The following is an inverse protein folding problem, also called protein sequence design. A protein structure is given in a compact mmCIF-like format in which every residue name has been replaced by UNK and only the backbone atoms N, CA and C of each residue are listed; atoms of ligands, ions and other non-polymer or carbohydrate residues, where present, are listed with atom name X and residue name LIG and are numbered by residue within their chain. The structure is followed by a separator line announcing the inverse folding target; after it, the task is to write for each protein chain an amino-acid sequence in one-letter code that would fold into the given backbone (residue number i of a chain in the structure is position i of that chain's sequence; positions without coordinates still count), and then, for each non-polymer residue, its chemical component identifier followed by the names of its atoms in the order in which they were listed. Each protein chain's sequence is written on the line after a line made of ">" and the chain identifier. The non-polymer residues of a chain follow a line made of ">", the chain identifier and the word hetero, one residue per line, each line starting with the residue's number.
data_IF_677869189083
#
_entry.id   IF_677869189083
#
_cell.length_a   1.000
_cell.length_b   1.000
_cell.length_c   1.000
_cell.angle_alpha   90.00
_cell.angle_beta   90.00
_cell.angle_gamma   90.00
#
_symmetry.space_group_name_H-M   'P 1'
#
loop_
_entity.id
_entity.type
_entity.pdbx_description
1 polymer ?
#
# COMPACT_ATOMS: atom_id res chain seq x y z
N UNK A 1 -13.23 58.02 -3.07
CA UNK A 1 -13.00 58.97 -1.52
C UNK A 1 -13.21 57.99 -0.21
N UNK A 2 -12.43 58.55 0.08
CA UNK A 2 -12.39 58.22 1.73
C UNK A 2 -11.62 56.79 1.69
N UNK A 3 -10.84 56.47 3.36
CA UNK A 3 -9.47 57.06 3.74
C UNK A 3 -8.69 56.00 4.36
N UNK A 4 -7.31 55.93 4.27
CA UNK A 4 -6.54 55.15 4.85
C UNK A 4 -6.94 55.42 6.42
N UNK A 5 -6.80 53.96 7.67
CA UNK A 5 -5.73 54.42 8.61
C UNK A 5 -4.77 52.87 9.46
N UNK A 6 -3.55 53.54 9.59
CA UNK A 6 -2.56 52.96 9.95
C UNK A 6 -2.87 52.89 11.53
N UNK A 7 -2.36 52.13 12.58
CA UNK A 7 -1.84 52.00 13.58
C UNK A 7 -1.26 51.04 14.32
N UNK A 8 0.38 51.58 14.74
CA UNK A 8 1.12 50.54 15.29
C UNK A 8 1.41 49.83 16.83
N UNK A 9 2.48 49.03 16.74
CA UNK A 9 3.18 49.18 18.36
C UNK A 9 2.81 48.52 19.33
N UNK A 10 3.42 47.49 20.41
CA UNK A 10 3.94 47.49 21.56
C UNK A 10 4.57 46.75 21.86
N UNK A 11 5.70 46.47 21.98
CA UNK A 11 6.84 46.89 22.99
C UNK A 11 6.63 45.27 24.16
N UNK A 12 7.92 44.58 23.71
CA UNK A 12 8.88 43.96 25.22
C UNK A 12 8.80 44.25 26.43
N UNK A 13 8.92 42.69 27.15
CA UNK A 13 9.27 42.23 28.35
C UNK A 13 10.67 41.55 28.53
N UNK A 14 11.98 42.30 28.95
CA UNK A 14 13.31 41.48 29.29
C UNK A 14 12.82 41.02 30.49
N UNK A 15 13.62 40.13 30.86
CA UNK A 15 14.41 39.72 32.45
C UNK A 15 13.39 37.89 32.67
N UNK A 16 14.56 37.48 33.67
CA UNK A 16 15.71 37.37 34.25
C UNK A 16 16.85 36.46 34.43
N UNK A 17 17.92 36.25 34.45
CA UNK A 17 18.86 36.14 35.18
C UNK A 17 18.14 35.51 36.33
N UNK A 18 19.29 34.42 36.71
CA UNK A 18 19.99 34.00 38.00
C UNK A 18 19.78 32.07 38.12
N UNK A 19 20.15 31.29 39.06
CA UNK A 19 22.08 31.53 39.43
C UNK A 19 22.39 29.63 39.72
N UNK A 20 23.97 30.13 40.08
CA UNK A 20 24.89 28.92 39.83
C UNK A 20 24.17 27.92 41.36
N UNK A 21 24.12 26.56 41.39
CA UNK A 21 24.51 25.30 42.36
C UNK A 21 24.79 24.55 41.86
N UNK A 22 26.36 24.37 42.25
CA UNK A 22 27.21 23.38 42.89
C UNK A 22 27.08 22.63 43.91
N UNK A 23 26.20 21.30 43.68
CA UNK A 23 26.61 20.43 45.12
C UNK A 23 27.53 18.77 44.05
N UNK A 24 28.63 18.78 44.24
CA UNK A 24 29.03 17.48 44.00
C UNK A 24 28.80 16.59 45.05
N UNK A 25 28.40 15.42 44.94
CA UNK A 25 28.75 14.36 45.78
C UNK A 25 29.54 12.98 44.92
N UNK A 26 30.71 12.78 44.91
CA UNK A 26 31.24 11.60 44.96
C UNK A 26 30.70 10.06 45.47
N UNK A 27 29.81 9.63 45.10
CA UNK A 27 29.26 8.32 45.00
C UNK A 27 29.91 7.31 44.19
N UNK A 28 31.12 6.75 44.63
CA UNK A 28 31.88 5.46 43.97
C UNK A 28 30.50 4.23 43.99
N UNK A 29 29.70 4.26 42.95
CA UNK A 29 28.78 3.27 42.71
C UNK A 29 29.75 2.07 41.65
N UNK A 30 29.78 1.38 41.82
CA UNK A 30 30.19 0.43 41.29
C UNK A 30 29.87 -0.48 40.26
N UNK A 31 30.02 -0.31 38.79
CA UNK A 31 30.19 -0.10 37.44
C UNK A 31 30.07 -1.96 37.35
N UNK A 32 29.14 -2.62 37.30
CA UNK A 32 28.98 -3.74 36.95
C UNK A 32 28.45 -3.52 35.93
N UNK A 33 29.74 -4.06 35.20
CA UNK A 33 29.25 -3.72 33.51
C UNK A 33 28.41 -5.53 33.45
N UNK A 34 27.24 -4.77 33.03
CA UNK A 34 26.42 -6.06 32.30
C UNK A 34 26.64 -5.74 30.99
N UNK A 35 27.13 -6.95 30.53
CA UNK A 35 28.05 -6.94 28.92
C UNK A 35 26.18 -7.40 28.45
N UNK A 36 24.97 -6.01 28.31
CA UNK A 36 24.15 -6.36 27.07
C UNK A 36 24.64 -7.27 26.01
N UNK A 37 24.07 -8.62 26.16
CA UNK A 37 23.83 -9.06 24.91
C UNK A 37 23.90 -8.36 23.62
N UNK A 38 24.25 -8.93 22.82
CA UNK A 38 24.20 -7.58 21.21
C UNK A 38 22.63 -7.70 20.98
N UNK A 39 21.67 -6.77 21.64
CA UNK A 39 20.14 -6.81 20.61
C UNK A 39 20.45 -7.39 19.34
N UNK A 40 20.18 -8.30 19.45
CA UNK A 40 19.84 -8.98 17.81
C UNK A 40 18.99 -7.87 16.78
N UNK A 41 19.95 -7.32 16.27
CA UNK A 41 19.29 -6.32 15.64
C UNK A 41 18.26 -6.46 14.60
N UNK A 42 17.02 -5.94 14.98
CA UNK A 42 15.54 -6.46 14.55
C UNK A 42 15.94 -6.30 13.20
N UNK A 43 15.72 -7.08 12.50
CA UNK A 43 15.18 -7.36 10.67
C UNK A 43 14.65 -6.04 10.27
N UNK A 44 14.85 -5.14 9.77
CA UNK A 44 14.27 -4.00 8.93
C UNK A 44 13.03 -4.55 8.79
N UNK A 45 11.51 -3.97 9.51
CA UNK A 45 10.41 -4.72 8.29
C UNK A 45 10.14 -4.43 7.26
N UNK A 46 9.50 -5.57 6.72
CA UNK A 46 9.12 -5.64 5.53
C UNK A 46 7.98 -4.85 5.14
N UNK A 47 7.96 -3.78 4.32
CA UNK A 47 7.07 -2.91 4.45
C UNK A 47 6.75 -2.66 2.38
N UNK A 48 5.35 -2.62 2.72
CA UNK A 48 4.24 -2.35 1.49
C UNK A 48 3.90 -1.03 1.60
N UNK A 49 3.13 -0.59 0.60
CA UNK A 49 2.19 -0.06 -0.29
C UNK A 49 1.23 -0.08 -0.98
N UNK A 50 -0.08 -0.14 -0.70
CA UNK A 50 -1.35 -0.51 -1.55
C UNK A 50 -2.29 0.86 -2.31
N UNK A 51 -2.38 1.03 -3.03
CA UNK A 51 -3.58 1.86 -3.80
C UNK A 51 -4.30 1.02 -4.77
N UNK A 52 -5.25 1.27 -4.68
CA UNK A 52 -6.02 1.48 -5.77
C UNK A 52 -6.23 2.73 -6.74
N UNK A 53 -5.85 2.78 -7.92
CA UNK A 53 -5.38 4.19 -8.66
C UNK A 53 -6.33 4.70 -9.79
N UNK A 54 -7.51 3.43 -10.09
CA UNK A 54 -8.76 4.25 -10.74
C UNK A 54 -8.40 4.84 -11.93
N UNK A 55 -6.89 4.04 -12.86
CA UNK A 55 -6.51 5.00 -13.88
C UNK A 55 -6.88 4.78 -15.27
N UNK A 56 -7.78 3.65 -15.32
CA UNK A 56 -8.25 3.17 -16.61
C UNK A 56 -8.64 4.65 -17.89
N UNK A 57 -9.00 5.76 -17.45
CA UNK A 57 -9.32 6.42 -18.28
C UNK A 57 -11.41 6.07 -18.40
N UNK A 58 -11.60 4.51 -18.49
CA UNK A 58 -13.04 4.22 -18.80
C UNK A 58 -14.39 4.31 -18.06
N UNK A 59 -13.84 4.64 -16.51
CA UNK A 59 -14.88 4.68 -15.84
C UNK A 59 -14.97 6.27 -15.24
N UNK A 60 -15.59 6.98 -14.75
CA UNK A 60 -15.35 8.17 -13.70
C UNK A 60 -15.44 7.44 -12.05
N UNK A 61 -14.60 6.50 -12.35
CA UNK A 61 -14.14 5.96 -11.00
C UNK A 61 -13.99 6.76 -9.95
N UNK A 62 -12.60 7.83 -10.61
CA UNK A 62 -13.04 8.78 -9.46
C UNK A 62 -12.95 10.25 -10.30
N UNK A 63 -13.87 11.22 -10.72
CA UNK A 63 -13.92 12.55 -10.99
C UNK A 63 -13.08 13.47 -10.86
N UNK A 64 -12.02 13.03 -9.84
CA UNK A 64 -10.71 13.71 -9.98
C UNK A 64 -9.58 13.35 -10.01
N UNK A 65 -9.71 12.34 -10.77
CA UNK A 65 -8.70 11.70 -11.50
C UNK A 65 -7.68 12.64 -12.33
N UNK A 66 -6.62 13.00 -12.11
CA UNK A 66 -5.65 13.84 -13.21
C UNK A 66 -4.78 13.10 -13.93
N UNK A 67 -4.52 12.79 -14.94
CA UNK A 67 -3.45 12.26 -15.22
C UNK A 67 -2.47 13.44 -15.89
N UNK A 68 -0.62 13.01 -15.57
CA UNK A 68 -0.11 12.31 -15.41
C UNK A 68 -0.14 12.39 -13.67
N UNK A 69 -0.91 13.59 -13.29
CA UNK A 69 -0.46 13.52 -11.29
C UNK A 69 -0.96 12.22 -10.73
N UNK A 70 -1.85 11.44 -10.90
CA UNK A 70 -1.43 10.50 -9.89
C UNK A 70 -0.75 9.41 -10.29
N UNK A 71 0.08 9.33 -11.53
CA UNK A 71 1.45 8.51 -11.19
C UNK A 71 2.47 9.76 -10.83
N UNK A 72 2.24 10.73 -10.77
CA UNK A 72 3.06 11.34 -9.80
C UNK A 72 3.10 10.99 -8.12
N UNK A 73 1.98 11.22 -7.68
CA UNK A 73 1.58 10.78 -6.60
C UNK A 73 2.20 9.34 -6.06
N UNK A 74 1.60 8.28 -6.94
CA UNK A 74 2.46 7.13 -6.51
C UNK A 74 3.70 6.80 -6.46
N UNK A 75 4.50 7.33 -7.56
CA UNK A 75 6.37 7.64 -7.46
C UNK A 75 6.20 8.44 -6.10
N UNK A 76 5.58 9.92 -5.72
CA UNK A 76 5.91 10.32 -4.38
C UNK A 76 6.02 9.75 -3.38
N UNK A 77 4.73 8.93 -2.82
CA UNK A 77 4.69 8.06 -1.91
C UNK A 77 5.56 6.99 -1.92
N UNK A 78 5.97 6.16 -2.98
CA UNK A 78 6.89 5.23 -3.13
C UNK A 78 8.36 6.12 -2.39
N UNK A 79 8.53 7.04 -2.62
CA UNK A 79 9.60 7.55 -2.73
C UNK A 79 9.60 8.38 -0.81
N UNK A 80 8.49 8.64 -0.67
CA UNK A 80 8.09 9.01 0.85
C UNK A 80 8.25 8.32 2.22
N UNK A 81 7.68 6.79 1.84
CA UNK A 81 7.80 5.84 2.38
C UNK A 81 8.83 4.57 2.31
N UNK A 82 9.68 4.92 2.00
CA UNK A 82 10.72 3.96 1.28
C UNK A 82 10.04 2.81 1.27
N UNK A 83 9.13 2.23 0.92
CA UNK A 83 8.44 0.41 0.23
C UNK A 83 9.50 -0.59 0.27
N UNK A 84 9.03 -1.47 0.57
CA UNK A 84 9.91 -2.43 -0.11
C UNK A 84 8.96 -3.16 -1.13
N UNK A 85 7.68 -3.18 -1.16
CA UNK A 85 7.44 -3.38 -2.34
C UNK A 85 5.85 -2.31 -2.39
N UNK A 86 5.14 -2.37 -3.50
CA UNK A 86 4.41 -2.04 -4.07
C UNK A 86 2.87 -2.60 -4.57
N UNK A 87 1.79 -2.68 -4.17
CA UNK A 87 0.42 -3.44 -4.87
C UNK A 87 -0.07 -1.79 -5.95
N UNK A 88 -0.84 -2.27 -7.14
CA UNK A 88 -1.49 -1.13 -7.51
C UNK A 88 -2.70 -1.94 -8.14
N UNK A 89 -3.95 -1.71 -7.67
CA UNK A 89 -4.93 -1.72 -8.73
C UNK A 89 -5.74 -0.76 -9.30
N UNK A 90 -6.50 -1.49 -10.69
CA UNK A 90 -6.72 -0.37 -11.77
C UNK A 90 -5.67 0.54 -11.97
N UNK A 91 -4.48 -0.19 -12.47
CA UNK A 91 -3.42 0.26 -13.33
C UNK A 91 -3.22 0.32 -14.53
N UNK A 92 -2.39 0.95 -15.26
CA UNK A 92 -1.99 1.31 -16.22
C UNK A 92 -0.63 0.30 -16.77
N UNK A 93 -0.78 -0.68 -17.55
CA UNK A 93 0.57 -1.41 -17.95
C UNK A 93 2.38 -0.65 -18.11
N UNK A 94 1.55 0.68 -19.13
CA UNK A 94 2.46 1.64 -19.31
C UNK A 94 3.00 2.40 -18.54
N UNK A 95 2.16 2.91 -17.05
CA UNK A 95 2.13 3.52 -16.32
C UNK A 95 3.28 2.76 -15.12
N UNK A 96 2.66 1.28 -14.85
CA UNK A 96 3.44 0.47 -14.02
C UNK A 96 5.09 0.32 -13.91
N UNK A 97 5.06 0.69 -15.61
CA UNK A 97 6.63 0.26 -16.34
C UNK A 97 7.10 2.22 -15.96
N UNK A 98 6.42 3.37 -16.09
CA UNK A 98 7.09 4.58 -15.71
C UNK A 98 7.59 4.49 -14.62
N UNK A 99 6.63 4.19 -13.49
CA UNK A 99 6.38 4.13 -12.00
C UNK A 99 7.69 3.47 -11.68
N UNK A 100 7.73 2.01 -12.27
CA UNK A 100 9.19 1.01 -12.11
C UNK A 100 10.33 1.69 -12.46
N UNK A 101 10.33 2.11 -13.49
CA UNK A 101 11.55 3.52 -14.12
C UNK A 101 11.57 4.38 -13.31
N UNK A 102 11.34 5.22 -12.40
CA UNK A 102 11.42 6.50 -11.75
C UNK A 102 11.55 6.31 -10.43
N UNK A 103 10.83 4.62 -9.83
CA UNK A 103 11.53 4.68 -8.45
C UNK A 103 12.75 3.34 -8.56
N UNK A 104 13.52 2.83 -9.61
CA UNK A 104 14.47 1.90 -9.35
C UNK A 104 13.73 0.42 -8.86
N UNK A 105 12.09 0.36 -9.23
CA UNK A 105 11.98 -1.07 -8.65
C UNK A 105 11.30 -2.01 -9.79
N UNK A 106 11.78 -2.92 -9.45
CA UNK A 106 10.97 -4.49 -10.01
C UNK A 106 9.84 -4.41 -10.56
N UNK A 107 8.89 -4.65 -11.73
CA UNK A 107 7.85 -4.61 -11.42
C UNK A 107 6.98 -6.03 -12.38
N UNK A 108 5.61 -6.53 -12.03
CA UNK A 108 4.78 -7.65 -13.03
C UNK A 108 3.65 -7.24 -13.04
N UNK A 109 3.01 -6.94 -13.74
CA UNK A 109 1.65 -6.61 -14.45
C UNK A 109 0.20 -7.82 -14.53
N UNK A 110 -0.48 -8.37 -14.32
CA UNK A 110 -1.50 -9.04 -14.62
C UNK A 110 -2.92 -7.98 -15.57
N UNK A 111 -2.84 -8.20 -16.67
CA UNK A 111 -3.79 -7.98 -17.27
C UNK A 111 -5.11 -8.27 -17.47
N UNK A 112 -6.42 -7.36 -16.97
CA UNK A 112 -7.75 -7.69 -17.08
C UNK A 112 -8.10 -8.30 -17.98
N UNK A 113 -8.95 -9.07 -18.46
CA UNK A 113 -9.84 -9.55 -19.77
C UNK A 113 -11.09 -8.75 -19.73
N UNK A 114 -11.34 -8.01 -20.70
CA UNK A 114 -12.75 -7.20 -20.52
C UNK A 114 -13.47 -7.30 -21.57
N UNK A 115 -14.70 -8.05 -22.00
CA UNK A 115 -15.65 -8.66 -22.83
C UNK A 115 -14.91 -9.24 -23.69
N UNK A 116 -13.98 -10.25 -23.13
CA UNK A 116 -13.08 -11.23 -23.37
C UNK A 116 -11.75 -11.17 -24.27
N UNK A 117 -11.40 -9.18 -24.45
CA UNK A 117 -10.32 -8.83 -24.81
C UNK A 117 -9.50 -8.03 -23.35
N UNK A 118 -8.22 -8.22 -23.76
CA UNK A 118 -7.61 -7.44 -23.34
C UNK A 118 -7.97 -5.56 -22.91
N UNK A 119 -8.26 -5.15 -21.87
CA UNK A 119 -8.74 -3.57 -21.92
C UNK A 119 -7.79 -3.03 -22.17
N UNK A 120 -7.41 -1.85 -23.34
CA UNK A 120 -6.78 -0.62 -22.94
C UNK A 120 -6.77 0.16 -21.86
N UNK A 121 -5.88 0.89 -21.82
CA UNK A 121 -6.23 2.19 -20.82
C UNK A 121 -6.26 3.31 -21.83
N UNK A 122 -6.96 4.52 -21.71
CA UNK A 122 -7.40 5.50 -22.66
C UNK A 122 -7.44 7.00 -21.41
N UNK A 123 -7.48 7.62 -22.52
CA UNK A 123 -7.13 9.46 -21.64
C UNK A 123 -5.82 9.87 -21.07
N UNK A 124 -4.62 9.47 -21.72
CA UNK A 124 -4.23 10.14 -23.50
C UNK A 124 -4.43 8.13 -23.51
N UNK A 125 -4.45 7.92 -24.51
CA UNK A 125 -4.05 6.58 -25.30
C UNK A 125 -2.69 6.12 -25.23
N UNK A 126 -2.46 5.17 -25.48
CA UNK A 126 -0.73 4.64 -25.37
C UNK A 126 -0.08 4.35 -23.91
N UNK A 127 -1.33 4.19 -23.43
CA UNK A 127 -0.89 3.97 -21.37
C UNK A 127 -0.89 2.57 -20.97
N UNK A 128 -1.27 1.48 -22.15
CA UNK A 128 -0.57 0.10 -22.12
C UNK A 128 -2.18 -0.40 -22.03
N UNK A 129 -2.43 -1.73 -20.93
CA UNK A 129 -3.09 -2.00 -20.80
C UNK A 129 -4.18 -2.06 -18.85
N UNK A 130 -5.10 -2.71 -18.95
CA UNK A 130 -5.44 -2.33 -17.83
C UNK A 130 -5.57 -3.75 -16.96
N UNK A 131 -5.27 -3.16 -15.63
CA UNK A 131 -4.95 -4.79 -15.00
C UNK A 131 -4.39 -4.69 -13.47
N UNK A 132 -3.59 -5.57 -12.74
CA UNK A 132 -3.30 -5.18 -11.45
C UNK A 132 -1.57 -5.55 -11.15
N UNK A 133 -0.94 -5.10 -10.40
CA UNK A 133 0.83 -4.49 -10.77
C UNK A 133 1.14 -4.98 -9.63
N UNK A 134 2.56 -5.95 -9.12
CA UNK A 134 3.12 -5.86 -8.21
C UNK A 134 4.51 -5.10 -8.57
N UNK A 135 5.11 -4.31 -7.35
CA UNK A 135 6.49 -3.67 -7.62
C UNK A 135 7.48 -3.67 -6.44
N UNK A 136 8.44 -4.07 -6.56
CA UNK A 136 9.13 -4.35 -5.57
C UNK A 136 10.86 -3.94 -5.58
N UNK A 137 11.10 -3.38 -4.95
CA UNK A 137 12.30 -2.92 -4.78
C UNK A 137 13.39 -3.57 -5.05
N UNK A 138 13.66 -4.96 -4.62
CA UNK A 138 14.33 -6.51 -4.59
C UNK A 138 13.76 -7.12 -6.06
N UNK A 139 14.75 -7.58 -6.68
CA UNK A 139 15.01 -8.37 -8.11
C UNK A 139 13.63 -9.91 -7.87
N UNK A 140 12.69 -9.54 -8.67
CA UNK A 140 11.83 -10.41 -8.83
C UNK A 140 12.05 -11.63 -9.55
N UNK A 141 12.56 -13.33 -8.93
CA UNK A 141 12.62 -13.99 -8.87
C UNK A 141 11.33 -14.78 -9.67
N UNK A 142 10.41 -15.00 -9.25
CA UNK A 142 9.38 -15.79 -9.70
C UNK A 142 8.04 -14.81 -9.84
N UNK A 143 7.13 -15.18 -10.66
CA UNK A 143 5.77 -14.54 -11.06
C UNK A 143 4.85 -15.48 -11.34
N UNK A 144 3.06 -15.32 -10.78
CA UNK A 144 1.96 -16.01 -10.95
C UNK A 144 0.84 -15.39 -10.99
N UNK A 145 0.16 -15.03 -12.29
CA UNK A 145 -1.07 -14.74 -12.26
C UNK A 145 -1.89 -15.68 -12.70
N UNK A 146 -3.21 -15.88 -12.25
CA UNK A 146 -4.48 -16.58 -13.01
C UNK A 146 -6.06 -15.71 -12.56
N UNK A 147 -6.82 -15.57 -13.68
CA UNK A 147 -8.19 -15.48 -13.75
C UNK A 147 -8.95 -16.07 -12.07
N UNK A 148 -9.69 -15.58 -11.74
CA UNK A 148 -10.52 -16.37 -10.82
C UNK A 148 -11.55 -17.39 -11.62
N UNK A 149 -12.16 -18.15 -11.13
CA UNK A 149 -12.78 -18.94 -11.82
C UNK A 149 -14.19 -18.28 -12.34
N UNK A 150 -14.47 -17.35 -11.46
CA UNK A 150 -16.00 -16.77 -11.68
C UNK A 150 -15.29 -15.09 -11.84
N UNK A 151 -16.56 -14.63 -12.49
CA UNK A 151 -17.22 -13.16 -12.88
C UNK A 151 -17.96 -12.33 -13.28
N UNK A 152 -18.37 -11.46 -12.84
CA UNK A 152 -19.50 -11.02 -12.88
C UNK A 152 -19.63 -9.60 -13.96
N UNK A 153 -20.59 -9.80 -15.26
CA UNK A 153 -20.86 -8.94 -15.92
C UNK A 153 -19.17 -8.94 -17.17
N UNK A 154 -18.86 -8.18 -17.34
CA UNK A 154 -17.68 -7.68 -18.60
C UNK A 154 -16.42 -7.92 -17.92
N UNK A 155 -15.99 -7.80 -16.61
CA UNK A 155 -14.27 -8.02 -16.36
C UNK A 155 -14.20 -9.35 -15.57
N UNK A 156 -13.36 -9.71 -16.02
CA UNK A 156 -12.50 -11.21 -15.83
C UNK A 156 -11.44 -10.61 -14.42
N UNK A 157 -11.65 -10.48 -13.51
CA UNK A 157 -10.83 -10.09 -12.28
C UNK A 157 -9.32 -11.39 -12.20
N UNK A 158 -8.06 -10.66 -11.85
CA UNK A 158 -7.31 -11.75 -11.80
C UNK A 158 -6.62 -11.63 -10.35
N UNK A 159 -5.29 -12.28 -9.72
CA UNK A 159 -4.57 -12.32 -8.91
C UNK A 159 -3.20 -12.49 -9.49
N UNK A 160 -2.40 -11.33 -8.76
CA UNK A 160 -0.84 -11.80 -9.33
C UNK A 160 -0.29 -11.82 -8.11
N UNK A 161 1.05 -12.93 -8.13
CA UNK A 161 1.72 -12.64 -7.08
C UNK A 161 2.87 -12.66 -7.88
N UNK A 162 4.19 -12.45 -6.82
CA UNK A 162 5.20 -12.11 -7.15
C UNK A 162 6.68 -12.48 -6.07
N UNK A 163 7.37 -13.61 -6.18
CA UNK A 163 8.58 -13.27 -5.02
C UNK A 163 9.47 -13.30 -5.19
N UNK A 164 9.87 -12.52 -4.20
CA UNK A 164 11.20 -11.50 -4.02
C UNK A 164 12.33 -12.05 -4.10
N UNK A 165 13.64 -11.42 -4.24
CA UNK A 165 15.28 -12.09 -3.70
C UNK A 165 15.21 -12.68 -2.94
N UNK A 166 14.53 -12.09 -1.79
CA UNK A 166 14.71 -12.21 0.15
C UNK A 166 13.73 -13.49 -0.02
N UNK A 167 12.65 -13.98 -0.88
CA UNK A 167 11.77 -14.76 -1.05
C UNK A 167 10.60 -14.79 0.00
N UNK A 168 10.14 -13.05 -0.55
CA UNK A 168 8.90 -12.86 0.48
C UNK A 168 7.96 -13.03 -0.87
N UNK A 169 6.59 -13.73 -0.42
CA UNK A 169 5.65 -13.78 -1.70
C UNK A 169 4.54 -12.65 -1.92
N UNK A 170 4.74 -11.62 -2.21
CA UNK A 170 3.66 -10.17 -2.52
C UNK A 170 2.60 -10.49 -3.54
N UNK A 171 1.80 -10.69 -2.95
CA UNK A 171 0.67 -10.57 -4.11
C UNK A 171 -0.47 -9.73 -4.22
N UNK A 172 -1.19 -9.55 -5.05
CA UNK A 172 -2.37 -8.39 -5.06
C UNK A 172 -3.59 -8.90 -6.06
N UNK A 173 -4.45 -8.24 -5.76
CA UNK A 173 -6.75 -8.68 -6.75
C UNK A 173 -6.83 -7.48 -6.46
N UNK A 174 -8.30 -7.11 -7.37
CA UNK A 174 -9.26 -6.28 -7.20
C UNK A 174 -10.36 -7.55 -7.54
N UNK A 175 -11.15 -7.56 -6.58
CA UNK A 175 -12.54 -8.47 -6.14
C UNK A 175 -13.64 -7.84 -6.64
N UNK A 176 -14.76 -8.72 -7.60
CA UNK A 176 -16.14 -8.17 -7.96
C UNK A 176 -16.75 -7.33 -6.77
N UNK A 177 -17.38 -6.55 -7.89
CA UNK A 177 -18.26 -5.11 -6.61
C UNK A 177 -20.19 -6.10 -6.41
N UNK A 178 -19.94 -6.92 -6.63
CA UNK A 178 -21.61 -7.66 -6.48
C UNK A 178 -21.73 -8.05 -5.51
N UNK A 179 -21.05 -7.55 -3.86
CA UNK A 179 -21.65 -7.75 -3.05
C UNK A 179 -21.20 -9.50 -2.17
N UNK A 180 -21.41 -8.94 -0.79
CA UNK A 180 -20.71 -10.26 -0.12
C UNK A 180 -21.43 -11.72 0.14
N UNK A 181 -22.73 -11.30 0.01
CA UNK A 181 -23.47 -12.34 -0.02
C UNK A 181 -23.03 -14.00 -0.73
N UNK A 182 -23.21 -15.16 0.40
CA UNK A 182 -22.80 -16.40 -0.16
C UNK A 182 -23.68 -16.39 -1.68
N UNK A 183 -22.79 -16.95 -2.13
CA UNK A 183 -22.79 -17.47 -4.12
C UNK A 183 -22.86 -15.78 -4.87
N UNK A 184 -22.50 -14.90 -4.16
CA UNK A 184 -22.00 -13.51 -5.15
C UNK A 184 -20.83 -14.14 -5.93
N UNK A 185 -20.21 -13.64 -6.93
CA UNK A 185 -19.15 -13.55 -7.63
C UNK A 185 -18.07 -13.19 -6.49
N UNK A 186 -18.05 -12.12 -6.13
CA UNK A 186 -17.23 -11.43 -5.00
C UNK A 186 -16.86 -12.95 -4.12
N UNK A 187 -17.70 -13.38 -3.59
CA UNK A 187 -17.63 -14.65 -2.22
C UNK A 187 -17.49 -15.52 -2.75
N UNK A 188 -16.70 -16.05 -3.70
CA UNK A 188 -16.44 -17.20 -4.67
C UNK A 188 -15.02 -17.03 -5.10
N UNK A 189 -15.01 -15.50 -5.50
CA UNK A 189 -13.31 -15.24 -5.43
C UNK A 189 -12.80 -14.93 -3.85
N UNK A 190 -13.48 -14.79 -3.07
CA UNK A 190 -12.71 -14.18 -2.08
C UNK A 190 -12.56 -15.83 -1.70
N UNK A 191 -13.15 -16.96 -1.66
CA UNK A 191 -13.01 -18.11 -1.58
C UNK A 191 -11.93 -18.68 -1.98
N UNK A 192 -11.52 -18.25 -3.22
CA UNK A 192 -10.16 -18.47 -4.38
C UNK A 192 -9.08 -18.18 -3.78
N UNK A 193 -8.82 -16.42 -3.61
CA UNK A 193 -8.20 -16.28 -2.88
C UNK A 193 -7.60 -16.50 -1.40
N UNK A 194 -8.39 -16.88 -0.45
CA UNK A 194 -8.13 -17.39 0.60
C UNK A 194 -7.03 -18.54 0.72
N UNK A 195 -7.80 -19.63 -0.35
CA UNK A 195 -6.52 -20.92 -0.82
C UNK A 195 -5.75 -20.62 -1.56
N UNK A 196 -5.71 -19.96 -2.03
CA UNK A 196 -4.37 -19.19 -3.06
C UNK A 196 -3.12 -18.54 -1.85
N UNK A 197 -3.63 -17.60 -1.20
CA UNK A 197 -2.90 -17.46 0.24
C UNK A 197 -2.41 -18.52 1.01
N UNK A 198 -3.59 -19.50 1.54
CA UNK A 198 -3.22 -20.10 2.17
C UNK A 198 -2.13 -21.66 1.83
N UNK A 199 -1.91 -21.50 0.01
CA UNK A 199 -1.22 -22.28 -0.42
C UNK A 199 0.31 -21.96 -0.42
N UNK A 200 0.37 -20.65 0.06
CA UNK A 200 2.04 -19.98 -0.03
C UNK A 200 2.60 -20.72 1.28
N UNK A 201 4.09 -21.50 0.57
CA UNK A 201 4.79 -21.80 1.88
C UNK A 201 5.54 -20.99 2.31
N UNK A 202 5.95 -19.62 1.62
CA UNK A 202 7.08 -18.47 2.02
C UNK A 202 5.87 -17.26 2.98
N UNK A 203 7.05 -16.70 3.67
CA UNK A 203 6.43 -15.29 4.15
C UNK A 203 5.44 -14.46 3.14
N UNK A 204 4.48 -14.62 3.01
CA UNK A 204 3.87 -13.77 2.18
C UNK A 204 2.84 -12.56 2.78
N UNK A 205 3.05 -11.46 1.66
CA UNK A 205 1.62 -10.46 2.00
C UNK A 205 1.07 -10.05 0.81
N UNK A 206 -0.40 -9.64 1.09
CA UNK A 206 -1.35 -9.43 -0.16
C UNK A 206 -1.36 -8.36 0.21
N UNK A 207 -1.90 -7.73 -0.72
CA UNK A 207 -2.91 -6.13 -0.51
C UNK A 207 -3.73 -6.09 -2.30
N UNK A 208 -4.79 -5.59 -1.69
CA UNK A 208 -5.72 -5.21 -2.71
C UNK A 208 -6.86 -4.45 -2.36
N UNK A 209 -7.62 -3.91 -3.34
CA UNK A 209 -9.04 -3.28 -3.07
C UNK A 209 -10.03 -5.01 -3.67
N UNK A 210 -10.62 -5.56 -2.29
CA UNK A 210 -11.47 -6.63 -2.41
C UNK A 210 -12.78 -6.24 -2.40
N UNK A 211 -13.30 -5.65 -2.51
CA UNK A 211 -14.85 -4.81 -2.75
C UNK A 211 -15.70 -5.58 -1.42
N UNK A 212 -14.71 -5.44 -0.60
CA UNK A 212 -15.76 -6.27 0.64
C UNK A 212 -15.31 -5.51 1.64
N UNK A 213 -15.47 -5.61 3.16
CA UNK A 213 -15.38 -5.47 4.42
C UNK A 213 -15.62 -6.48 4.94
N UNK A 214 -15.56 -7.95 4.66
CA UNK A 214 -15.49 -9.00 5.97
C UNK A 214 -14.28 -9.60 4.84
N UNK A 215 -13.37 -10.11 6.03
CA UNK A 215 -11.48 -10.26 5.43
C UNK A 215 -11.75 -12.01 4.41
N UNK A 216 -10.74 -11.75 3.77
CA UNK A 216 -10.35 -13.16 2.58
C UNK A 216 -9.27 -13.62 3.58
N UNK A 217 -8.54 -13.12 4.12
CA UNK A 217 -7.70 -13.49 5.05
C UNK A 217 -7.76 -15.48 5.57
N UNK A 218 -7.02 -16.32 5.03
CA UNK A 218 -6.96 -17.76 5.43
C UNK A 218 -6.53 -17.70 6.89
N UNK A 219 -6.89 -18.88 7.99
CA UNK A 219 -6.59 -19.09 8.95
C UNK A 219 -5.00 -19.20 9.48
N UNK A 220 -4.84 -18.18 10.08
CA UNK A 220 -3.37 -17.99 10.63
C UNK A 220 -2.54 -16.67 10.14
N UNK A 221 -3.78 -16.06 9.27
CA UNK A 221 -2.80 -15.02 8.58
C UNK A 221 -3.87 -13.47 9.04
N UNK A 222 -2.82 -12.36 9.59
CA UNK A 222 -4.04 -11.56 10.07
C UNK A 222 -3.98 -10.66 9.16
N UNK A 223 -5.23 -9.70 9.16
CA UNK A 223 -6.24 -8.30 8.36
C UNK A 223 -5.92 -7.26 8.81
N UNK A 224 -5.16 -6.63 8.26
CA UNK A 224 -5.61 -4.95 8.09
C UNK A 224 -6.54 -4.58 7.23
N UNK A 225 -6.92 -3.19 7.83
CA UNK A 225 -8.00 -2.65 6.47
C UNK A 225 -7.87 -1.25 6.25
N UNK A 226 -8.57 -0.52 5.29
CA UNK A 226 -8.95 0.72 5.47
C UNK A 226 -10.39 1.37 5.65
N UNK A 227 -10.81 0.38 6.96
CA UNK A 227 -11.98 0.73 7.56
C UNK A 227 -12.36 2.36 8.05
N UNK A 228 -10.91 2.96 8.70
CA UNK A 228 -10.87 4.17 8.98
C UNK A 228 -10.70 5.33 7.71
N UNK A 229 -10.40 4.99 6.77
CA UNK A 229 -10.18 5.87 5.53
C UNK A 229 -10.95 6.93 5.10
N UNK A 230 -10.79 8.01 4.81
CA UNK A 230 -11.85 8.96 4.40
C UNK A 230 -12.50 9.21 2.95
N UNK A 231 -11.68 7.65 1.92
CA UNK A 231 -12.61 7.74 0.84
C UNK A 231 -12.50 6.09 0.73
N UNK A 232 -13.48 5.85 0.10
CA UNK A 232 -14.15 3.98 -0.14
C UNK A 232 -13.45 3.88 1.44
N UNK A 233 -14.35 3.62 2.35
CA UNK A 233 -13.64 2.97 3.59
C UNK A 233 -13.63 1.57 3.91
N UNK A 234 -13.16 0.97 3.99
CA UNK A 234 -13.43 -0.67 4.25
C UNK A 234 -13.70 -1.57 3.40
N UNK A 235 -12.70 -1.38 2.11
CA UNK A 235 -12.62 -2.18 1.25
C UNK A 235 -11.22 -2.43 0.46
N UNK A 236 -10.30 -2.17 0.89
CA UNK A 236 -9.06 -2.38 0.63
C UNK A 236 -8.07 -2.86 2.25
N UNK A 237 -7.95 -4.51 1.75
CA UNK A 237 -7.16 -5.12 2.78
C UNK A 237 -6.14 -5.14 2.55
N UNK A 238 -5.09 -5.56 3.44
CA UNK A 238 -4.36 -5.94 3.59
C UNK A 238 -3.99 -7.87 4.26
N UNK A 239 -3.42 -8.80 3.57
CA UNK A 239 -3.21 -9.80 4.86
C UNK A 239 -2.17 -10.33 5.04
N UNK A 240 -1.68 -11.11 5.63
CA UNK A 240 0.10 -11.69 5.66
C UNK A 240 0.01 -12.74 7.40
N UNK A 241 1.41 -13.90 6.99
CA UNK A 241 2.15 -14.11 8.11
C UNK A 241 3.12 -13.56 8.94
N UNK A 242 3.77 -12.21 7.96
CA UNK A 242 4.44 -11.31 8.55
C UNK A 242 4.16 -11.55 10.17
N UNK A 243 5.65 -11.14 11.12
CA UNK A 243 5.22 -10.52 12.69
C UNK A 243 4.92 -9.10 12.70
N UNK A 244 4.12 -9.05 13.90
CA UNK A 244 3.86 -7.76 14.33
C UNK A 244 3.15 -6.54 13.12
N UNK A 245 2.06 -6.76 12.15
CA UNK A 245 2.08 -5.65 11.53
C UNK A 245 1.57 -4.26 11.76
N UNK A 246 2.11 -3.48 11.35
CA UNK A 246 1.20 -2.12 11.80
C UNK A 246 0.70 -1.54 10.24
N UNK A 247 -0.31 -0.63 10.13
CA UNK A 247 -0.98 0.00 9.47
C UNK A 247 -1.25 1.60 9.37
N UNK A 248 -0.84 2.13 8.77
CA UNK A 248 -1.03 3.34 8.22
C UNK A 248 -1.72 4.02 7.19
N UNK A 249 -2.79 4.88 7.24
CA UNK A 249 -3.56 5.24 6.00
C UNK A 249 -3.12 6.66 5.90
N UNK A 250 -3.08 6.95 4.29
CA UNK A 250 -2.39 8.33 3.75
C UNK A 250 -4.12 8.72 2.92
N UNK A 251 -3.89 9.42 3.29
CA UNK A 251 -5.32 10.55 2.22
C UNK A 251 -4.59 10.61 0.66
N UNK A 252 -5.54 10.24 -0.15
CA UNK A 252 -5.22 10.37 -1.82
C UNK A 252 -5.68 11.19 -2.37
N UNK A 253 -5.01 12.16 -2.97
CA UNK A 253 -5.44 13.49 -3.89
C UNK A 253 -6.21 12.96 -5.51
N UNK A 254 -5.61 12.38 -6.31
CA UNK A 254 -6.03 11.89 -7.55
C UNK A 254 -6.52 10.57 -7.81
N UNK A 255 -7.13 9.47 -6.90
CA UNK A 255 -7.71 8.52 -6.64
C UNK A 255 -9.07 8.98 -5.27
N UNK A 256 -9.88 7.77 -5.51
CA UNK A 256 -10.88 7.82 -4.60
C UNK A 256 -10.07 6.81 -3.38
N UNK A 257 -9.29 6.25 -3.59
CA UNK A 257 -8.85 5.01 -2.42
C UNK A 257 -7.58 5.98 -1.76
N UNK A 258 -7.76 6.16 -0.57
CA UNK A 258 -6.17 6.67 0.22
C UNK A 258 -6.02 5.19 0.34
N UNK A 259 -4.21 5.38 0.91
CA UNK A 259 -3.31 4.58 0.89
C UNK A 259 -3.06 3.85 1.74
N UNK A 260 -2.59 2.78 1.79
CA UNK A 260 -2.42 1.85 2.70
C UNK A 260 -0.79 1.57 2.95
N UNK A 261 -0.03 2.11 4.12
CA UNK A 261 1.42 1.45 4.42
C UNK A 261 1.52 0.68 5.40
N UNK A 262 1.87 -0.66 4.84
CA UNK A 262 1.96 -1.67 5.98
C UNK A 262 3.09 -2.32 6.26
N UNK A 263 3.99 -2.00 7.64
CA UNK A 263 5.38 -2.59 7.93
C UNK A 263 4.75 -4.14 8.54
N UNK A 264 5.66 -4.97 8.49
CA UNK A 264 5.64 -5.80 9.59
C UNK A 264 6.93 -6.78 9.17
N UNK A 265 7.76 -7.24 10.51
CA UNK A 265 8.71 -7.72 10.48
C UNK A 265 8.71 -9.20 9.76
N UNK A 266 9.87 -9.92 9.05
CA UNK A 266 9.70 -11.16 8.87
C UNK A 266 10.10 -12.41 9.97
N UNK A 267 9.64 -13.61 9.73
CA UNK A 267 9.85 -14.01 10.61
C UNK A 267 11.28 -14.95 10.79
N UNK A 268 11.28 -15.15 11.83
CA UNK A 268 12.99 -15.75 12.06
C UNK A 268 13.50 -16.52 11.13
#
# INVERSE_FOLDING_TARGET
>A
MISISLTPLRTLVIGCLTAAGLLSSSGVAGASTMTRAPSQEARPPYSLLQMNVCSSGYAGCYARTQYPKIVDEVVERIQANDVNAVTLNEACSGDVAEIAERTGYHYRFATVIYNGAPLACKTPDGRGEFGNAVLTKEAIRASEDAPYSVFSGTEQRRWLCATTARGVDVCTSHLSTDGEAPGTTNSIQCAELARLLASRGRPAIFAGDVNRRSSCAPEGQWTLTDAAATQAPGIQHVYGNLAAPTLELEPATYTDHDALVVRAGLPK
#
